data_IF_309068174237
#
_entry.id   IF_309068174237
#
_cell.length_a   1.000
_cell.length_b   1.000
_cell.length_c   1.000
_cell.angle_alpha   90.00
_cell.angle_beta   90.00
_cell.angle_gamma   90.00
#
_symmetry.space_group_name_H-M   'P 1'
#
loop_
_entity.id
_entity.type
_entity.pdbx_description
1 polymer ?
#
# COMPACT_ATOMS: atom_id res chain seq x y z
N UNK A 1 20.16 -22.64 -20.86
CA UNK A 1 19.13 -22.74 -21.47
C UNK A 1 18.85 -21.41 -22.79
N UNK A 2 18.99 -22.09 -23.72
CA UNK A 2 18.22 -21.00 -24.62
C UNK A 2 16.98 -20.89 -25.35
N UNK A 3 16.99 -19.62 -24.78
CA UNK A 3 15.30 -19.42 -25.33
C UNK A 3 15.69 -18.71 -27.19
N UNK A 4 14.22 -19.19 -27.45
CA UNK A 4 14.05 -18.65 -29.04
C UNK A 4 12.15 -18.41 -29.12
N UNK A 5 12.18 -17.50 -29.81
CA UNK A 5 10.87 -16.54 -29.64
C UNK A 5 10.70 -16.67 -31.41
N UNK A 6 9.67 -17.72 -31.71
CA UNK A 6 9.64 -17.80 -33.15
C UNK A 6 9.35 -16.97 -33.99
N UNK A 7 8.31 -16.20 -33.03
CA UNK A 7 6.84 -15.24 -34.20
C UNK A 7 8.03 -13.74 -34.07
N UNK A 8 8.60 -13.18 -33.56
CA UNK A 8 9.69 -12.18 -33.34
C UNK A 8 11.01 -12.36 -33.96
N UNK A 9 11.32 -13.92 -33.90
CA UNK A 9 12.88 -14.60 -34.56
C UNK A 9 13.83 -14.24 -33.76
N UNK A 10 13.43 -14.29 -32.53
CA UNK A 10 14.83 -14.08 -31.25
C UNK A 10 15.51 -15.10 -30.48
N UNK A 11 16.38 -15.22 -31.32
CA UNK A 11 17.59 -16.59 -30.46
C UNK A 11 18.43 -15.84 -30.10
N UNK A 12 18.51 -16.83 -28.93
CA UNK A 12 19.37 -16.47 -27.26
C UNK A 12 20.91 -17.26 -27.77
N UNK A 13 20.62 -18.13 -28.64
CA UNK A 13 21.96 -18.89 -28.98
C UNK A 13 22.53 -17.93 -29.58
N UNK A 14 22.25 -16.66 -30.19
CA UNK A 14 22.87 -16.12 -31.20
C UNK A 14 23.75 -14.78 -30.58
N UNK A 15 24.43 -14.61 -30.46
CA UNK A 15 25.34 -13.24 -30.29
C UNK A 15 24.33 -11.94 -30.17
N UNK A 16 23.74 -11.72 -31.78
CA UNK A 16 22.50 -10.57 -32.00
C UNK A 16 21.52 -11.07 -31.44
N UNK A 17 20.31 -12.17 -30.99
CA UNK A 17 19.22 -12.51 -29.88
C UNK A 17 19.96 -12.26 -28.51
N UNK A 18 21.40 -12.48 -28.37
CA UNK A 18 21.40 -11.99 -26.45
C UNK A 18 21.38 -10.38 -26.39
N UNK A 19 21.84 -9.95 -27.55
CA UNK A 19 22.10 -8.53 -27.33
C UNK A 19 20.96 -7.81 -27.19
N UNK A 20 19.41 -8.23 -28.26
CA UNK A 20 18.13 -7.67 -28.84
C UNK A 20 17.60 -7.51 -27.08
N UNK A 21 17.72 -9.42 -26.57
CA UNK A 21 16.89 -9.71 -25.09
C UNK A 21 17.06 -9.46 -24.34
N UNK A 22 18.53 -8.43 -24.32
CA UNK A 22 19.31 -7.71 -23.11
C UNK A 22 18.76 -6.52 -23.12
N UNK A 23 18.56 -6.10 -24.38
CA UNK A 23 18.36 -4.72 -24.17
C UNK A 23 16.52 -4.33 -24.30
N UNK A 24 15.92 -5.66 -24.15
CA UNK A 24 14.32 -5.64 -23.95
C UNK A 24 14.24 -5.65 -22.69
N UNK A 25 15.42 -6.06 -21.77
CA UNK A 25 15.43 -6.27 -20.08
C UNK A 25 15.34 -5.09 -19.89
N UNK A 26 16.46 -4.21 -19.95
CA UNK A 26 17.08 -2.83 -19.72
C UNK A 26 16.10 -1.90 -20.11
N UNK A 27 15.34 -1.64 -21.09
CA UNK A 27 13.91 -0.99 -21.43
C UNK A 27 12.87 -1.41 -20.39
N UNK A 28 12.43 -2.35 -20.27
CA UNK A 28 11.60 -3.24 -18.99
C UNK A 28 12.23 -2.56 -17.63
N UNK A 29 12.99 -2.29 -17.55
CA UNK A 29 13.47 -1.64 -16.19
C UNK A 29 13.57 -0.54 -16.19
N UNK A 30 13.95 0.37 -17.15
CA UNK A 30 14.01 2.14 -17.52
C UNK A 30 12.26 2.00 -17.54
N UNK A 31 11.55 1.53 -18.45
CA UNK A 31 9.96 2.21 -18.06
C UNK A 31 9.72 2.04 -16.75
N UNK A 32 10.28 0.82 -15.86
CA UNK A 32 9.67 1.03 -14.45
C UNK A 32 10.51 2.04 -13.58
N UNK A 33 11.15 2.24 -13.67
CA UNK A 33 11.93 3.49 -13.01
C UNK A 33 11.13 5.28 -13.50
N UNK A 34 10.97 5.41 -15.03
CA UNK A 34 10.02 6.22 -15.11
C UNK A 34 8.32 6.17 -14.67
N UNK A 35 8.11 4.65 -14.37
CA UNK A 35 6.45 4.72 -14.01
C UNK A 35 6.76 5.13 -12.27
N UNK A 36 7.74 4.55 -11.73
CA UNK A 36 8.09 4.76 -10.06
C UNK A 36 7.73 6.21 -10.05
N UNK A 37 8.87 7.16 -11.00
CA UNK A 37 8.95 8.80 -10.47
C UNK A 37 8.03 9.16 -10.68
N UNK A 38 6.90 9.18 -11.71
CA UNK A 38 5.54 9.41 -12.05
C UNK A 38 4.46 9.20 -10.38
N UNK A 39 5.00 8.01 -10.05
CA UNK A 39 4.37 7.35 -9.16
C UNK A 39 4.48 8.42 -7.84
N UNK A 40 5.65 8.89 -7.60
CA UNK A 40 6.47 9.69 -6.05
C UNK A 40 5.55 11.16 -6.62
N UNK A 41 5.66 11.54 -7.48
CA UNK A 41 5.21 13.11 -8.30
C UNK A 41 3.89 12.89 -7.70
N UNK A 42 3.05 11.65 -8.32
CA UNK A 42 1.51 11.83 -7.81
C UNK A 42 1.31 11.97 -6.32
N UNK A 43 2.20 10.91 -6.00
CA UNK A 43 1.77 11.10 -3.86
C UNK A 43 2.56 12.57 -3.35
N UNK A 44 3.33 13.52 -3.82
CA UNK A 44 3.91 14.65 -3.77
C UNK A 44 2.72 15.57 -3.75
N UNK A 45 1.99 15.45 -5.05
CA UNK A 45 1.06 16.06 -5.46
C UNK A 45 -0.36 16.00 -4.35
N UNK A 46 -0.83 15.14 -4.29
CA UNK A 46 -1.93 14.52 -3.19
C UNK A 46 -1.61 15.11 -2.15
N UNK A 47 -0.28 14.88 -1.67
CA UNK A 47 0.27 15.11 -0.14
C UNK A 47 -0.06 16.50 -0.09
N UNK A 48 0.37 17.59 -1.16
CA UNK A 48 0.20 18.99 -1.15
C UNK A 48 -1.31 19.25 -0.96
N UNK A 49 -2.02 18.29 -1.45
CA UNK A 49 -3.49 18.74 -1.59
C UNK A 49 -4.23 18.11 0.22
N UNK A 50 -3.03 18.01 1.17
CA UNK A 50 -3.28 16.95 2.30
C UNK A 50 -4.53 15.95 2.27
N UNK A 51 -4.44 15.02 0.87
CA UNK A 51 -5.15 13.63 0.94
C UNK A 51 -4.46 13.04 1.87
N UNK A 52 -5.42 12.71 2.57
CA UNK A 52 -5.63 11.34 3.68
C UNK A 52 -5.14 10.34 2.62
N UNK A 53 -3.78 9.49 3.15
CA UNK A 53 -3.66 8.28 2.61
C UNK A 53 -4.01 6.98 3.53
N UNK A 54 -3.91 5.46 2.83
CA UNK A 54 -4.21 4.72 4.25
C UNK A 54 -5.25 4.47 4.10
N UNK A 55 -5.45 3.22 5.21
CA UNK A 55 -7.27 2.94 5.10
C UNK A 55 -7.71 3.90 6.10
N UNK A 56 -8.94 4.62 5.91
CA UNK A 56 -9.83 5.28 6.46
C UNK A 56 -9.89 4.71 7.93
N UNK A 57 -9.74 5.84 9.02
CA UNK A 57 -10.12 5.41 10.97
C UNK A 57 -11.84 5.05 10.45
N UNK A 58 -12.16 3.58 11.25
CA UNK A 58 -13.46 2.93 11.31
C UNK A 58 -14.14 4.00 12.49
N UNK A 59 -13.94 5.14 13.48
CA UNK A 59 -14.08 5.35 14.53
C UNK A 59 -13.85 7.26 14.04
N UNK A 60 -15.05 8.17 14.46
CA UNK A 60 -14.31 8.95 14.28
C UNK A 60 -14.09 9.78 15.55
N UNK A 61 -13.36 11.14 15.57
CA UNK A 61 -12.57 11.66 16.68
C UNK A 61 -13.59 12.02 17.95
N UNK A 62 -15.00 11.95 17.69
CA UNK A 62 -15.90 12.27 19.03
C UNK A 62 -16.24 10.62 19.60
N UNK A 63 -16.20 9.21 18.40
CA UNK A 63 -16.61 8.24 18.87
C UNK A 63 -15.46 7.51 19.61
N UNK A 64 -14.10 8.12 19.39
CA UNK A 64 -13.14 7.37 20.28
C UNK A 64 -12.91 8.69 21.66
N UNK A 65 -13.13 9.28 21.72
CA UNK A 65 -13.59 10.29 23.07
C UNK A 65 -14.90 9.66 23.93
N UNK A 66 -15.83 9.59 22.96
CA UNK A 66 -16.78 8.82 24.09
C UNK A 66 -16.36 7.36 24.48
N UNK A 67 -15.88 6.75 23.50
CA UNK A 67 -15.48 5.24 24.06
C UNK A 67 -14.43 5.00 25.14
N UNK A 68 -13.43 6.39 25.01
CA UNK A 68 -12.60 6.57 26.30
C UNK A 68 -13.50 6.64 27.42
N UNK A 69 -14.34 7.79 27.35
CA UNK A 69 -15.47 7.55 28.57
C UNK A 69 -16.34 7.13 29.11
N UNK A 70 -16.64 6.04 28.46
CA UNK A 70 -17.09 4.68 28.99
C UNK A 70 -16.32 3.87 29.52
N UNK A 71 -14.91 3.75 29.02
CA UNK A 71 -14.20 2.68 29.19
C UNK A 71 -13.48 3.42 30.84
N UNK A 72 -13.64 4.37 31.30
CA UNK A 72 -13.48 5.36 32.36
C UNK A 72 -14.66 5.11 33.45
N UNK A 73 -16.07 5.06 33.09
CA UNK A 73 -17.10 4.65 33.47
C UNK A 73 -17.08 2.99 33.82
N UNK A 74 -16.08 2.19 33.70
CA UNK A 74 -15.86 0.82 33.64
C UNK A 74 -16.36 -0.30 33.16
N UNK A 75 -16.78 0.45 31.58
CA UNK A 75 -17.33 -0.42 30.90
C UNK A 75 -16.33 -1.39 29.96
N UNK A 76 -16.74 -2.54 29.81
CA UNK A 76 -15.63 -3.73 29.63
C UNK A 76 -15.09 -3.73 28.05
N UNK A 77 -13.84 -3.90 27.88
CA UNK A 77 -13.39 -3.67 26.29
C UNK A 77 -13.98 -4.66 25.57
N UNK A 78 -14.43 -5.41 26.24
CA UNK A 78 -15.51 -6.47 24.73
C UNK A 78 -16.58 -6.10 24.78
N UNK A 79 -17.31 -5.49 25.27
CA UNK A 79 -18.39 -4.63 25.21
C UNK A 79 -17.88 -2.96 24.14
N UNK A 80 -17.45 -2.62 24.52
CA UNK A 80 -16.77 -1.69 23.85
C UNK A 80 -16.16 -2.38 22.52
N UNK A 81 -15.93 -3.01 22.22
CA UNK A 81 -15.74 -3.47 21.04
C UNK A 81 -16.92 -4.11 19.87
N UNK A 82 -17.36 -4.59 20.59
CA UNK A 82 -19.07 -5.18 20.21
C UNK A 82 -19.44 -3.86 19.54
N UNK A 83 -19.87 -3.03 20.55
CA UNK A 83 -20.57 -1.78 20.69
C UNK A 83 -20.14 -0.72 19.25
N UNK A 84 -18.76 -0.64 19.02
CA UNK A 84 -17.98 0.33 17.97
C UNK A 84 -17.56 -0.42 16.63
N UNK A 85 -18.25 -1.63 16.86
CA UNK A 85 -17.61 -2.74 15.89
C UNK A 85 -16.36 -3.23 15.48
N UNK A 86 -15.10 -2.58 16.28
CA UNK A 86 -13.74 -2.76 16.27
C UNK A 86 -13.42 -4.61 17.04
N UNK A 87 -12.19 -4.75 16.63
CA UNK A 87 -11.61 -5.88 17.48
C UNK A 87 -11.38 -5.63 19.20
N UNK A 88 -11.10 -6.51 20.00
CA UNK A 88 -10.39 -5.99 20.93
C UNK A 88 -9.18 -5.44 21.30
N UNK A 89 -7.91 -5.30 20.07
CA UNK A 89 -6.85 -5.22 20.02
C UNK A 89 -7.14 -3.71 19.42
N UNK A 90 -7.98 -3.56 18.37
CA UNK A 90 -7.65 -2.11 17.96
C UNK A 90 -8.85 -0.77 19.05
N UNK A 91 -9.31 -1.72 19.97
CA UNK A 91 -10.02 -0.62 21.61
C UNK A 91 -8.71 -0.70 21.95
N UNK A 92 -7.81 -1.26 22.07
CA UNK A 92 -6.58 -1.19 23.31
C UNK A 92 -5.36 -0.15 22.22
N UNK A 93 -5.09 0.04 20.91
CA UNK A 93 -4.96 0.39 20.08
C UNK A 93 -5.39 2.39 20.04
N UNK A 94 -6.35 1.83 20.13
CA UNK A 94 -7.27 3.46 20.45
C UNK A 94 -7.00 4.23 22.24
N UNK A 95 -7.26 3.32 22.77
CA UNK A 95 -6.99 3.71 24.04
C UNK A 95 -5.28 4.41 24.29
N UNK A 96 -4.70 3.72 23.53
CA UNK A 96 -3.01 4.26 23.76
C UNK A 96 -2.42 5.13 22.65
N UNK A 97 -3.75 5.76 21.39
CA UNK A 97 -3.16 6.40 20.81
C UNK A 97 -3.71 7.75 21.50
N UNK A 98 -2.90 9.07 21.57
CA UNK A 98 -3.34 10.24 22.31
C UNK A 98 -4.12 10.97 21.07
#
# INVERSE_FOLDING_TARGET
MDLVVMEQNIDTSTSTGRLLFNMLGVIGEFENEIRKERQLDGIRKSKEREVKFGRKSKLTREQVVEMKGKREEGVLIRELGQEYGISNDSVYRLMRSV
#
